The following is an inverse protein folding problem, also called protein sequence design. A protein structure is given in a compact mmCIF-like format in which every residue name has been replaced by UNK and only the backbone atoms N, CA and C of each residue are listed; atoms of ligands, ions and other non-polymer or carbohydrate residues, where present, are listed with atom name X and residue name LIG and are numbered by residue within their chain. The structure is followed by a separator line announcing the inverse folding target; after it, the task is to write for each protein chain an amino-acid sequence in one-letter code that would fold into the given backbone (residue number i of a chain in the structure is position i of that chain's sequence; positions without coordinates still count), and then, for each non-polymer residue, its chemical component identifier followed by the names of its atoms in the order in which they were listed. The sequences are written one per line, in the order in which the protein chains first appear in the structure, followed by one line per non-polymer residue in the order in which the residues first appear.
data_IF_611554787518
#
_entry.id   IF_611554787518
#
_cell.length_a   1.000
_cell.length_b   1.000
_cell.length_c   1.000
_cell.angle_alpha   90.00
_cell.angle_beta   90.00
_cell.angle_gamma   90.00
#
_symmetry.space_group_name_H-M   'P 1'
#
loop_
_entity.id
_entity.type
_entity.pdbx_description
1 polymer ?
#
# COMPACT_ATOMS: atom_id res chain seq x y z
N UNK A 1 -3.27 10.59 -2.29
CA UNK A 1 -3.67 10.39 -3.75
C UNK A 1 -2.19 9.76 -4.18
N UNK A 2 -2.34 9.11 -5.19
CA UNK A 2 -1.28 8.28 -5.62
C UNK A 2 -0.05 7.39 -4.69
N UNK A 3 -0.20 6.74 -3.70
CA UNK A 3 0.26 6.49 -2.56
C UNK A 3 0.83 5.00 -2.59
N UNK A 4 0.07 4.40 -3.32
CA UNK A 4 0.46 2.74 -3.47
C UNK A 4 0.14 2.62 -5.25
N UNK A 5 0.55 1.98 -5.58
CA UNK A 5 0.81 1.31 -7.08
C UNK A 5 -0.64 0.79 -7.67
N UNK A 6 -1.12 1.04 -8.44
CA UNK A 6 -2.06 0.86 -9.10
C UNK A 6 -2.35 -0.80 -9.55
N UNK A 7 -2.99 -2.05 -9.07
CA UNK A 7 -2.85 -3.26 -9.34
C UNK A 7 -3.37 -3.82 -10.72
N UNK A 8 -4.21 -3.30 -11.13
CA UNK A 8 -5.27 -3.17 -12.42
C UNK A 8 -4.04 -3.14 -13.26
N UNK A 9 -3.60 -1.81 -13.23
CA UNK A 9 -2.32 -1.27 -14.14
C UNK A 9 -0.51 -2.46 -14.19
N UNK A 10 -0.32 -2.22 -12.65
CA UNK A 10 0.46 -3.32 -12.67
C UNK A 10 0.74 -4.72 -13.40
N UNK A 11 -0.97 -5.44 -13.02
CA UNK A 11 -0.70 -6.72 -13.92
C UNK A 11 -1.22 -6.64 -15.09
N UNK A 12 -1.92 -5.80 -15.73
CA UNK A 12 -2.95 -5.92 -16.88
C UNK A 12 -2.36 -4.86 -18.02
N UNK A 13 -1.21 -3.47 -17.27
CA UNK A 13 -0.86 -2.23 -18.24
C UNK A 13 -1.93 -2.05 -18.20
N UNK A 14 -3.20 -2.19 -18.09
CA UNK A 14 -4.45 -1.17 -18.39
C UNK A 14 -4.90 -0.79 -16.80
N UNK A 15 -6.22 0.07 -16.75
CA UNK A 15 -6.54 0.54 -15.51
C UNK A 15 -8.04 1.04 -15.91
N UNK A 16 -9.30 1.44 -15.44
CA UNK A 16 -10.60 1.65 -15.94
C UNK A 16 -10.36 2.91 -15.48
N UNK A 17 -9.94 3.28 -14.54
CA UNK A 17 -10.13 5.07 -14.30
C UNK A 17 -8.99 5.75 -15.12
N UNK A 18 -8.15 5.20 -15.88
CA UNK A 18 -7.20 6.44 -16.40
C UNK A 18 -6.46 7.37 -15.73
N UNK A 19 -6.29 8.50 -16.29
CA UNK A 19 -5.69 9.78 -15.40
C UNK A 19 -6.61 10.00 -14.04
N UNK A 20 -7.53 9.46 -14.25
CA UNK A 20 -8.68 9.75 -12.82
C UNK A 20 -8.10 9.08 -11.96
N UNK A 21 -6.77 7.88 -11.95
CA UNK A 21 -6.93 6.40 -11.09
C UNK A 21 -5.77 7.36 -9.59
N UNK A 22 -6.57 6.86 -8.53
CA UNK A 22 -6.28 7.00 -7.32
C UNK A 22 -5.01 6.64 -6.69
N UNK A 23 -4.42 5.69 -7.62
CA UNK A 23 -3.19 5.08 -7.34
C UNK A 23 -2.31 5.11 -8.47
N UNK A 24 -1.22 4.58 -8.02
CA UNK A 24 -0.01 5.46 -9.09
C UNK A 24 0.05 4.16 -10.06
N UNK A 25 0.10 4.42 -11.31
CA UNK A 25 0.76 3.67 -12.69
C UNK A 25 1.72 3.23 -13.28
N UNK A 26 2.89 4.49 -12.60
CA UNK A 26 4.48 4.53 -12.76
C UNK A 26 4.99 4.91 -11.06
N UNK A 27 6.55 4.04 -10.81
CA UNK A 27 6.94 4.71 -9.80
C UNK A 27 7.14 6.37 -9.57
N UNK A 28 7.06 6.55 -10.87
CA UNK A 28 7.13 8.62 -10.29
C UNK A 28 6.42 8.92 -9.99
N UNK A 29 4.82 8.19 -10.34
CA UNK A 29 3.52 9.13 -9.87
C UNK A 29 3.76 8.65 -8.64
N UNK A 30 4.25 7.30 -7.91
CA UNK A 30 3.92 7.25 -6.78
C UNK A 30 4.76 8.36 -4.89
N UNK A 31 3.70 8.83 -4.56
CA UNK A 31 4.22 9.82 -3.66
C UNK A 31 4.19 8.83 -2.64
N UNK A 32 5.17 9.63 -2.03
CA UNK A 32 5.75 9.24 -0.75
C UNK A 32 4.90 10.31 0.67
N UNK A 33 4.37 9.20 1.64
CA UNK A 33 3.65 9.83 2.21
C UNK A 33 4.49 9.71 3.56
N UNK A 34 4.64 11.25 4.95
CA UNK A 34 5.08 10.96 5.76
C UNK A 34 4.64 10.23 6.47
N UNK A 35 4.51 9.00 7.33
CA UNK A 35 4.50 8.31 8.05
C UNK A 35 5.17 8.49 9.66
N UNK A 36 3.91 8.40 10.70
CA UNK A 36 4.60 7.90 12.26
C UNK A 36 5.95 7.71 12.30
N UNK A 37 6.63 8.00 13.17
CA UNK A 37 8.01 7.36 13.51
C UNK A 37 7.95 5.83 14.14
N UNK A 38 6.94 5.99 14.40
CA UNK A 38 7.02 4.42 14.92
C UNK A 38 6.28 3.13 14.10
N UNK A 39 6.73 3.52 12.52
CA UNK A 39 5.93 3.33 11.82
C UNK A 39 6.43 1.56 11.81
N UNK A 40 5.78 0.51 11.27
CA UNK A 40 6.67 -0.35 11.82
C UNK A 40 7.41 -1.24 12.52
N UNK A 41 7.69 -0.25 13.49
CA UNK A 41 8.79 -0.50 14.68
C UNK A 41 8.31 -1.61 15.83
N UNK A 42 7.23 -1.59 15.61
CA UNK A 42 6.65 -2.92 16.75
C UNK A 42 5.41 -4.32 15.71
N UNK A 43 6.13 -4.97 16.64
CA UNK A 43 5.25 -6.64 15.89
C UNK A 43 3.93 -6.26 16.03
N UNK A 44 3.35 -6.94 15.04
CA UNK A 44 1.92 -6.89 15.11
C UNK A 44 1.43 -8.29 15.54
N UNK A 45 0.52 -8.08 16.95
CA UNK A 45 0.34 -9.02 17.59
C UNK A 45 -0.55 -9.75 16.99
N UNK A 46 -1.69 -9.35 16.20
CA UNK A 46 -2.79 -10.53 15.71
C UNK A 46 -1.95 -11.03 14.31
N UNK A 47 -0.90 -10.66 13.67
CA UNK A 47 -0.42 -11.34 12.83
C UNK A 47 0.57 -12.25 13.52
N UNK A 48 1.24 -11.58 14.45
CA UNK A 48 1.77 -12.97 15.48
C UNK A 48 1.47 -14.17 15.61
N UNK A 49 0.04 -13.64 16.71
CA UNK A 49 -0.87 -14.80 16.96
C UNK A 49 -1.92 -15.55 16.26
N UNK A 50 -1.83 -15.30 15.01
CA UNK A 50 -3.12 -15.72 14.13
C UNK A 50 -2.82 -15.86 12.57
N UNK A 51 -0.97 -15.89 12.67
CA UNK A 51 -0.37 -16.45 10.83
C UNK A 51 -0.90 -15.16 10.03
N UNK A 52 -2.12 -14.07 10.10
CA UNK A 52 -2.95 -13.40 9.33
C UNK A 52 -3.08 -12.41 10.41
N UNK A 53 -3.24 -10.76 9.43
CA UNK A 53 -3.37 -9.69 9.60
C UNK A 53 -4.58 -9.03 8.73
N UNK A 54 -6.06 -8.64 9.09
CA UNK A 54 -6.63 -8.05 7.85
C UNK A 54 -6.22 -6.43 7.33
N UNK A 55 -5.40 -5.91 8.26
CA UNK A 55 -4.81 -5.20 7.31
C UNK A 55 -3.64 -5.44 6.24
N UNK A 56 -2.99 -6.56 6.11
CA UNK A 56 -2.11 -6.86 5.18
C UNK A 56 -0.47 -6.33 5.16
N UNK A 57 0.01 -5.84 4.29
CA UNK A 57 0.89 -4.47 3.90
C UNK A 57 0.40 -3.09 4.48
N UNK A 58 -1.18 -2.96 4.48
CA UNK A 58 -1.22 -1.74 5.18
C UNK A 58 -0.53 -1.21 7.25
N UNK A 59 -0.86 -3.09 7.04
CA UNK A 59 -0.62 -2.73 8.49
C UNK A 59 0.30 -1.54 8.81
N UNK A 60 0.10 -0.85 10.34
CA UNK A 60 1.16 -0.07 10.70
C UNK A 60 2.49 -0.87 11.79
N UNK A 61 2.09 -2.07 11.89
CA UNK A 61 3.18 -3.08 12.70
C UNK A 61 3.77 -4.09 12.07
N UNK A 62 4.89 -4.07 12.48
CA UNK A 62 5.53 -5.38 11.63
C UNK A 62 4.77 -6.94 11.19
#
# INVERSE_FOLDING_TARGET
YKTEMCRSWEETGTCRYGNKCQFAHAPNELRQVPRHPKYKTEVCRTFHEQGWCPYGRRCCFI
#
